data_IF_948498733326
#
_entry.id   IF_948498733326
#
_cell.length_a   1.000
_cell.length_b   1.000
_cell.length_c   1.000
_cell.angle_alpha   90.00
_cell.angle_beta   90.00
_cell.angle_gamma   90.00
#
_symmetry.space_group_name_H-M   'P 1'
#
loop_
_entity.id
_entity.type
_entity.pdbx_description
1 polymer ?
#
# COMPACT_ATOMS: atom_id res chain seq x y z
N UNK A 1 -29.01 -33.86 0.37
CA UNK A 1 -27.61 -33.87 0.81
C UNK A 1 -27.57 -32.84 1.64
N UNK A 2 -26.62 -32.94 3.16
CA UNK A 2 -26.04 -31.50 3.51
C UNK A 2 -24.43 -31.70 3.18
N UNK A 3 -24.72 -30.02 3.03
CA UNK A 3 -23.64 -29.67 2.51
C UNK A 3 -22.13 -30.58 3.79
N UNK A 4 -21.57 -31.08 3.42
CA UNK A 4 -20.42 -30.98 4.87
C UNK A 4 -19.55 -29.85 4.94
N UNK A 5 -19.19 -29.49 6.42
CA UNK A 5 -18.56 -28.44 6.28
C UNK A 5 -16.77 -28.26 6.03
N UNK A 6 -16.36 -27.66 5.05
CA UNK A 6 -15.15 -27.67 4.42
C UNK A 6 -14.10 -27.92 5.71
N UNK A 7 -12.87 -29.06 5.65
CA UNK A 7 -11.95 -28.84 6.66
C UNK A 7 -10.89 -27.78 6.72
N UNK A 8 -10.65 -27.11 7.98
CA UNK A 8 -10.18 -26.09 8.54
C UNK A 8 -8.63 -25.90 7.69
N UNK A 9 -7.77 -26.75 7.39
CA UNK A 9 -6.82 -26.94 6.51
C UNK A 9 -6.88 -25.91 4.78
N UNK A 10 -8.15 -26.22 4.39
CA UNK A 10 -8.39 -26.35 2.84
C UNK A 10 -9.28 -25.31 3.20
N UNK A 11 -9.46 -23.97 4.11
CA UNK A 11 -10.38 -22.48 3.89
C UNK A 11 -8.69 -21.95 3.16
N UNK A 12 -8.68 -22.17 1.74
CA UNK A 12 -7.28 -21.03 1.48
C UNK A 12 -8.34 -19.63 1.41
N UNK A 13 -7.65 -18.73 2.46
CA UNK A 13 -8.15 -17.83 3.13
C UNK A 13 -8.03 -16.80 2.35
N UNK A 14 -9.43 -16.55 1.40
CA UNK A 14 -10.04 -15.18 0.66
C UNK A 14 -9.49 -14.24 1.03
N UNK A 15 -9.02 -14.00 2.34
CA UNK A 15 -8.28 -12.95 3.42
C UNK A 15 -6.56 -12.80 2.09
N UNK A 16 -6.22 -13.71 1.44
CA UNK A 16 -4.72 -13.49 0.82
C UNK A 16 -4.64 -13.19 -0.67
N UNK A 17 -5.47 -13.20 -0.71
CA UNK A 17 -5.85 -12.05 -2.12
C UNK A 17 -5.70 -10.50 -2.28
N UNK A 18 -6.01 -9.98 -0.43
CA UNK A 18 -5.98 -8.64 -0.45
C UNK A 18 -5.21 -7.86 0.24
N UNK A 19 -4.64 -8.39 1.11
CA UNK A 19 -2.93 -8.17 1.81
C UNK A 19 -2.54 -9.77 2.01
N UNK A 20 -1.38 -9.62 0.88
CA UNK A 20 -0.49 -11.03 1.15
C UNK A 20 0.73 -11.04 2.33
N UNK A 21 0.11 -11.97 3.28
CA UNK A 21 1.23 -12.26 4.15
C UNK A 21 2.18 -13.60 3.85
N UNK A 22 3.21 -13.54 4.42
CA UNK A 22 4.41 -14.41 4.56
C UNK A 22 5.05 -14.93 5.43
N UNK A 23 5.37 -15.80 6.04
CA UNK A 23 5.89 -16.25 6.97
C UNK A 23 7.62 -16.22 6.32
N UNK A 24 8.71 -16.23 6.81
CA UNK A 24 9.74 -16.32 5.99
C UNK A 24 10.67 -16.94 7.78
N UNK A 25 11.26 -17.75 7.63
CA UNK A 25 11.53 -19.06 8.99
C UNK A 25 13.77 -18.57 7.89
N UNK A 26 14.73 -18.22 9.30
CA UNK A 26 16.10 -17.94 8.58
C UNK A 26 16.65 -18.79 9.52
N UNK A 27 17.38 -19.87 9.21
CA UNK A 27 17.98 -20.66 9.96
C UNK A 27 19.80 -20.09 10.62
N UNK A 28 20.19 -19.26 9.48
CA UNK A 28 21.40 -18.78 9.49
C UNK A 28 21.54 -16.99 9.07
N UNK A 29 22.31 -16.61 9.78
CA UNK A 29 22.16 -15.08 9.60
C UNK A 29 24.31 -14.68 9.71
N UNK A 30 24.51 -13.66 8.68
CA UNK A 30 23.80 -12.53 8.14
C UNK A 30 23.40 -13.91 7.13
N UNK A 31 22.11 -13.58 6.08
CA UNK A 31 21.54 -14.26 4.83
C UNK A 31 20.55 -12.94 4.16
N UNK A 32 20.70 -12.97 2.94
CA UNK A 32 20.02 -11.98 2.47
C UNK A 32 18.21 -13.08 2.06
N UNK A 33 17.58 -12.31 2.29
CA UNK A 33 16.07 -12.82 2.39
C UNK A 33 15.33 -12.40 0.76
N UNK A 34 15.16 -13.08 -0.12
CA UNK A 34 14.13 -12.72 -1.38
C UNK A 34 12.64 -13.38 -1.01
N UNK A 35 11.99 -12.32 -1.41
CA UNK A 35 10.45 -12.50 -1.19
C UNK A 35 10.35 -12.82 -2.99
N UNK A 36 9.92 -13.96 -3.28
CA UNK A 36 9.80 -14.47 -4.80
C UNK A 36 8.55 -14.07 -5.65
N UNK A 37 7.13 -13.57 -4.77
CA UNK A 37 6.28 -13.16 -4.97
C UNK A 37 6.21 -11.84 -5.40
N UNK A 38 5.37 -11.39 -6.71
CA UNK A 38 4.96 -10.18 -7.22
C UNK A 38 4.04 -9.53 -5.87
N UNK A 39 4.49 -8.25 -5.31
CA UNK A 39 3.77 -7.38 -4.97
C UNK A 39 3.12 -6.19 -5.22
N UNK A 40 2.04 -5.73 -5.24
CA UNK A 40 1.74 -3.91 -5.54
C UNK A 40 2.01 -3.35 -4.37
N UNK A 41 3.03 -2.89 -4.42
CA UNK A 41 3.65 -2.22 -3.14
C UNK A 41 2.74 -1.12 -2.87
N UNK A 42 2.63 -1.52 -1.37
CA UNK A 42 1.74 -1.03 -0.28
C UNK A 42 2.48 -1.36 0.74
N UNK A 43 1.98 -0.64 2.20
CA UNK A 43 2.62 -0.21 3.06
C UNK A 43 3.02 -1.95 3.80
N UNK A 44 5.00 -2.03 3.60
CA UNK A 44 4.75 -3.15 4.08
C UNK A 44 5.32 -3.44 5.05
N UNK A 45 5.09 -4.22 5.91
CA UNK A 45 5.24 -4.82 7.37
C UNK A 45 6.08 -6.04 7.85
N UNK A 46 7.20 -5.72 8.82
CA UNK A 46 7.88 -7.07 9.10
C UNK A 46 7.75 -6.57 10.54
N UNK A 47 7.44 -8.30 10.82
CA UNK A 47 7.30 -8.69 12.18
C UNK A 47 8.07 -9.53 12.56
N UNK A 48 9.06 -9.32 13.68
CA UNK A 48 9.36 -10.69 14.17
C UNK A 48 8.98 -11.34 15.39
N UNK A 49 8.67 -12.74 14.90
CA UNK A 49 7.91 -13.16 15.69
C UNK A 49 8.95 -14.21 16.92
N UNK A 50 9.73 -14.61 16.37
CA UNK A 50 10.83 -15.69 17.75
C UNK A 50 12.43 -14.98 17.01
N UNK A 51 13.32 -15.16 18.18
CA UNK A 51 14.83 -14.50 17.75
C UNK A 51 15.17 -15.29 19.04
N UNK A 52 16.78 -16.21 18.47
CA UNK A 52 17.44 -16.19 19.52
C UNK A 52 17.75 -15.64 20.62
N UNK A 53 17.87 -15.53 22.13
CA UNK A 53 18.54 -15.12 23.23
C UNK A 53 19.51 -13.77 22.89
N UNK A 54 20.30 -14.65 22.11
CA UNK A 54 21.62 -14.24 21.70
C UNK A 54 21.73 -13.38 20.74
N UNK A 55 20.55 -13.27 19.95
CA UNK A 55 20.71 -12.42 18.63
C UNK A 55 20.22 -11.36 18.85
N UNK A 56 20.29 -10.12 18.28
CA UNK A 56 19.96 -9.37 18.28
C UNK A 56 19.25 -8.88 16.04
N UNK A 57 18.41 -9.14 15.75
CA UNK A 57 18.42 -8.76 14.20
C UNK A 57 18.36 -7.47 13.84
N UNK A 58 18.78 -7.31 12.91
CA UNK A 58 18.82 -5.66 12.35
C UNK A 58 18.83 -6.05 10.52
N UNK A 59 17.70 -5.27 9.95
CA UNK A 59 17.44 -5.28 8.54
C UNK A 59 18.35 -4.05 8.06
N UNK A 60 18.82 -4.77 6.86
CA UNK A 60 20.03 -3.88 6.24
C UNK A 60 20.07 -3.87 4.53
N UNK A 61 20.10 -3.07 4.21
CA UNK A 61 20.23 -3.31 2.24
C UNK A 61 18.27 -3.96 1.55
N UNK A 62 17.58 -3.38 2.49
CA UNK A 62 16.03 -3.73 1.36
C UNK A 62 15.79 -2.90 0.49
N UNK A 63 15.65 -3.74 -0.67
CA UNK A 63 15.77 -3.52 -2.28
C UNK A 63 14.47 -3.95 -2.57
N UNK A 64 13.65 -3.47 -3.69
CA UNK A 64 12.41 -3.91 -4.58
C UNK A 64 12.81 -3.32 -5.75
N UNK A 65 12.56 -4.73 -6.86
CA UNK A 65 12.54 -4.80 -7.79
C UNK A 65 11.10 -3.91 -8.76
N UNK A 66 11.04 -3.34 -8.78
CA UNK A 66 10.08 -2.83 -9.42
C UNK A 66 9.65 -3.31 -11.07
N UNK A 67 8.76 -4.30 -11.57
CA UNK A 67 8.44 -4.90 -12.64
C UNK A 67 7.22 -4.04 -13.93
N UNK A 68 8.05 -3.73 -14.83
CA UNK A 68 6.71 -3.10 -15.62
C UNK A 68 6.36 -4.24 -16.57
N UNK A 69 4.94 -3.57 -16.66
CA UNK A 69 4.21 -4.50 -17.70
C UNK A 69 4.63 -3.58 -19.16
N UNK A 70 4.96 -2.78 -19.22
CA UNK A 70 5.55 -2.59 -20.57
C UNK A 70 6.65 -2.50 -20.79
N UNK A 71 7.47 -2.67 -22.39
CA UNK A 71 8.55 -3.47 -22.61
C UNK A 71 9.85 -2.25 -22.40
N UNK A 72 10.86 -2.65 -22.07
CA UNK A 72 12.21 -1.96 -21.77
C UNK A 72 12.28 -0.55 -23.12
N UNK A 73 11.74 -0.90 -23.99
CA UNK A 73 11.81 -0.26 -25.67
C UNK A 73 11.03 0.49 -25.77
N UNK A 74 9.89 0.66 -25.33
CA UNK A 74 8.80 1.85 -24.83
C UNK A 74 9.20 2.85 -24.35
N UNK A 75 9.40 3.76 -25.54
CA UNK A 75 8.94 5.68 -24.70
C UNK A 75 8.54 5.54 -23.43
N UNK A 76 8.87 5.63 -22.66
CA UNK A 76 7.94 6.63 -21.19
C UNK A 76 8.94 7.80 -21.24
N UNK A 77 7.75 9.07 -21.08
CA UNK A 77 8.50 10.15 -20.40
C UNK A 77 8.73 9.73 -18.63
N UNK A 78 9.51 10.18 -18.20
CA UNK A 78 10.25 10.38 -17.14
C UNK A 78 9.34 10.61 -16.00
N UNK A 79 8.93 9.94 -15.30
CA UNK A 79 7.97 10.55 -14.02
C UNK A 79 8.51 12.11 -13.80
N UNK A 80 8.01 13.23 -13.27
CA UNK A 80 8.59 14.32 -13.07
C UNK A 80 8.69 14.19 -11.39
N UNK A 81 10.00 14.17 -10.75
CA UNK A 81 9.80 13.82 -9.50
C UNK A 81 9.95 14.76 -8.31
N UNK A 82 9.08 15.21 -7.27
CA UNK A 82 9.18 16.55 -6.88
C UNK A 82 10.31 16.21 -6.33
N UNK A 83 11.08 17.43 -5.92
CA UNK A 83 12.25 18.14 -5.51
C UNK A 83 12.05 18.31 -3.62
N UNK A 84 12.25 17.17 -2.98
CA UNK A 84 12.24 17.14 -1.63
C UNK A 84 13.52 17.09 -0.81
N UNK A 85 13.80 17.87 0.47
CA UNK A 85 14.76 17.96 0.91
C UNK A 85 15.48 17.37 2.18
N UNK A 86 13.90 16.63 2.66
CA UNK A 86 14.11 15.71 3.76
C UNK A 86 14.78 14.24 3.57
N UNK A 87 15.57 13.95 4.34
CA UNK A 87 16.46 12.50 3.83
C UNK A 87 15.50 11.52 4.53
N UNK A 88 14.79 11.84 5.57
CA UNK A 88 13.49 10.61 6.18
C UNK A 88 12.75 10.20 4.73
N UNK A 89 12.40 11.39 3.66
CA UNK A 89 11.32 11.37 2.60
C UNK A 89 12.27 10.57 1.77
N UNK A 90 13.57 10.71 1.68
CA UNK A 90 14.62 9.96 0.44
C UNK A 90 14.61 8.52 0.42
N UNK A 91 14.54 8.49 2.07
CA UNK A 91 14.39 6.56 2.36
C UNK A 91 12.99 6.09 1.82
N UNK A 92 12.49 6.90 2.41
CA UNK A 92 10.96 6.53 2.00
C UNK A 92 10.81 6.73 0.16
N UNK A 93 11.12 7.82 -0.20
CA UNK A 93 11.50 7.69 -1.95
C UNK A 93 12.23 6.63 -2.32
N UNK A 94 12.93 5.86 -1.96
CA UNK A 94 13.61 4.52 -2.20
C UNK A 94 13.01 3.44 -2.48
N UNK A 95 12.13 3.41 -1.58
CA UNK A 95 10.77 2.59 -1.27
C UNK A 95 10.05 2.63 -2.08
N UNK A 96 9.37 3.76 -1.79
CA UNK A 96 8.01 3.83 -2.72
C UNK A 96 7.97 5.07 -3.75
N UNK A 97 8.95 4.72 -4.73
CA UNK A 97 9.50 5.48 -5.72
C UNK A 97 8.48 5.51 -7.37
N UNK A 98 7.33 5.27 -7.06
CA UNK A 98 6.14 5.03 -7.80
C UNK A 98 5.09 4.87 -6.99
N UNK A 99 4.70 5.85 -6.10
CA UNK A 99 3.35 6.34 -5.07
C UNK A 99 2.37 7.16 -5.79
N UNK A 100 1.43 6.58 -6.75
CA UNK A 100 -0.13 7.36 -6.55
C UNK A 100 -0.50 7.67 -5.86
N UNK A 101 -0.68 9.38 -5.27
CA UNK A 101 -1.78 9.75 -4.15
C UNK A 101 -3.16 8.51 -4.24
N UNK A 102 -3.86 8.39 -5.79
CA UNK A 102 -5.25 7.89 -5.93
C UNK A 102 -4.44 6.12 -5.42
N UNK A 103 -3.66 5.56 -5.38
CA UNK A 103 -3.61 4.31 -5.24
C UNK A 103 -3.58 4.28 -3.19
N UNK A 104 -2.75 5.65 -3.04
CA UNK A 104 -2.47 5.35 -1.20
C UNK A 104 -4.31 5.40 -0.74
N UNK A 105 -4.67 6.16 -1.29
CA UNK A 105 -6.10 6.42 -0.76
C UNK A 105 -7.52 4.99 -0.75
N UNK A 106 -6.67 4.74 -1.76
CA UNK A 106 -8.12 3.11 -2.02
C UNK A 106 -7.28 1.77 -1.02
N UNK A 107 -6.30 2.10 -0.38
CA UNK A 107 -5.81 1.38 0.84
C UNK A 107 -7.10 1.20 2.31
N UNK A 108 -7.36 2.05 2.38
CA UNK A 108 -8.66 2.46 3.48
C UNK A 108 -9.66 1.69 3.08
N UNK A 109 -10.20 1.43 1.78
CA UNK A 109 -11.68 1.05 1.06
C UNK A 109 -10.86 -0.78 1.17
N UNK A 110 -9.86 -1.12 0.75
CA UNK A 110 -9.54 -2.07 0.73
C UNK A 110 -9.39 -2.98 2.31
N UNK A 111 -8.58 -2.35 3.22
CA UNK A 111 -8.62 -2.63 4.42
C UNK A 111 -10.72 -2.81 5.23
N UNK A 112 -11.42 -1.97 4.55
CA UNK A 112 -12.60 -1.79 5.06
C UNK A 112 -13.37 -3.05 4.54
N UNK A 113 -13.36 -3.33 3.02
CA UNK A 113 -13.93 -4.44 2.36
C UNK A 113 -13.06 -5.92 2.89
N UNK A 114 -11.90 -5.92 3.43
CA UNK A 114 -11.31 -7.21 3.99
C UNK A 114 -12.20 -6.88 5.10
N UNK A 115 -12.15 -6.66 6.13
CA UNK A 115 -13.18 -6.21 7.24
C UNK A 115 -14.31 -7.17 7.39
N UNK A 116 -14.85 -6.32 6.29
CA UNK A 116 -16.74 -6.73 6.09
C UNK A 116 -16.78 -8.07 5.49
N UNK A 117 -15.79 -8.54 4.26
CA UNK A 117 -15.79 -10.00 3.52
C UNK A 117 -15.39 -11.25 4.91
N UNK A 118 -14.07 -10.67 6.07
CA UNK A 118 -13.58 -11.81 6.64
C UNK A 118 -14.63 -11.68 8.11
N UNK A 119 -14.99 -10.78 8.54
CA UNK A 119 -15.28 -9.95 10.12
C UNK A 119 -14.00 -10.02 10.67
N UNK A 120 -12.83 -10.29 10.63
CA UNK A 120 -11.68 -9.80 10.96
C UNK A 120 -11.72 -8.28 11.08
N UNK A 121 -11.91 -7.91 12.12
CA UNK A 121 -12.46 -6.69 12.50
C UNK A 121 -10.90 -6.02 13.54
N UNK A 122 -10.12 -7.38 13.83
CA UNK A 122 -8.84 -7.04 14.81
C UNK A 122 -7.64 -6.60 13.57
N UNK A 123 -7.59 -7.28 12.38
CA UNK A 123 -6.68 -6.78 11.35
C UNK A 123 -6.96 -5.45 11.38
N UNK A 124 -8.12 -4.86 10.73
CA UNK A 124 -8.58 -3.57 10.60
C UNK A 124 -8.13 -2.47 11.47
N UNK A 125 -7.89 -3.00 13.02
CA UNK A 125 -7.98 -1.75 14.00
C UNK A 125 -5.97 -2.02 14.03
N UNK A 126 -5.36 -3.17 13.67
CA UNK A 126 -4.00 -2.93 13.51
C UNK A 126 -3.43 -2.02 12.28
N UNK A 127 -4.08 -1.97 11.66
CA UNK A 127 -3.93 -1.92 10.38
C UNK A 127 -4.62 0.36 10.34
N UNK A 128 -5.23 0.52 11.29
CA UNK A 128 -5.70 1.73 11.07
C UNK A 128 -4.80 2.92 11.26
N UNK A 129 -4.04 2.93 12.12
CA UNK A 129 -2.98 3.53 12.12
C UNK A 129 -1.93 4.14 10.49
N UNK A 130 -1.68 2.87 9.88
CA UNK A 130 -1.30 2.96 8.34
C UNK A 130 -2.32 3.78 7.33
N UNK A 131 -3.49 3.30 7.43
CA UNK A 131 -4.81 3.60 6.83
C UNK A 131 -5.03 5.18 6.52
N UNK A 132 -4.94 6.05 8.06
CA UNK A 132 -4.88 7.31 8.34
C UNK A 132 -3.85 8.05 7.84
N UNK A 133 -2.43 7.28 7.85
CA UNK A 133 -1.28 7.97 7.37
C UNK A 133 -1.29 7.91 5.50
N UNK A 134 -1.99 6.58 5.31
CA UNK A 134 -1.66 6.56 3.69
C UNK A 134 -3.03 7.58 3.03
N UNK A 135 -4.09 7.82 3.88
CA UNK A 135 -5.11 9.48 3.65
C UNK A 135 -4.79 10.64 3.40
N UNK A 136 -3.54 10.99 4.52
CA UNK A 136 -3.05 12.38 4.53
C UNK A 136 -3.26 12.93 3.27
N UNK A 137 -2.16 12.14 2.59
CA UNK A 137 -1.25 12.53 1.16
C UNK A 137 -2.34 13.30 0.15
N UNK A 138 -3.74 12.47 0.21
CA UNK A 138 -4.91 12.92 -0.13
C UNK A 138 -5.45 13.78 0.11
N UNK A 139 -5.32 14.10 1.31
CA UNK A 139 -6.22 15.40 1.84
C UNK A 139 -5.22 16.47 2.00
N UNK A 140 -3.98 16.09 1.65
CA UNK A 140 -3.62 17.62 0.96
C UNK A 140 -3.81 18.25 0.20
N UNK A 141 -4.71 17.66 -0.43
CA UNK A 141 -5.26 18.47 -1.67
C UNK A 141 -6.21 19.22 -1.37
N UNK A 142 -6.98 19.05 -0.29
CA UNK A 142 -8.65 19.03 0.52
C UNK A 142 -8.19 20.85 1.07
N UNK A 143 -8.43 21.94 0.47
CA UNK A 143 -8.57 23.11 1.33
C UNK A 143 -9.34 23.39 2.20
N UNK A 144 -8.78 24.17 2.46
CA UNK A 144 -9.87 24.88 4.55
C UNK A 144 -11.25 24.67 3.91
N UNK A 145 -12.29 25.10 2.54
CA UNK A 145 -13.34 25.02 2.29
C UNK A 145 -13.68 23.73 1.95
N UNK A 146 -13.21 22.56 2.48
CA UNK A 146 -13.31 21.29 2.02
C UNK A 146 -13.10 20.87 0.47
N UNK A 147 -13.20 21.88 -0.24
CA UNK A 147 -12.89 21.73 -2.38
C UNK A 147 -11.51 20.88 -1.96
N UNK A 148 -11.51 20.31 -3.66
CA UNK A 148 -10.10 19.74 -3.48
C UNK A 148 -9.48 20.72 -4.52
N UNK A 149 -8.38 20.93 -4.48
CA UNK A 149 -7.47 21.71 -5.11
C UNK A 149 -6.15 21.51 -5.19
N UNK A 150 -5.74 21.07 -6.98
CA UNK A 150 -4.82 20.94 -7.76
C UNK A 150 -3.42 21.34 -6.81
N UNK A 151 -4.00 22.74 -6.69
CA UNK A 151 -2.25 23.60 -6.44
C UNK A 151 -2.04 23.50 -4.85
N UNK A 152 -2.78 23.02 -4.18
CA UNK A 152 -2.49 22.42 -2.66
C UNK A 152 -1.31 21.51 -1.91
N UNK A 153 -1.36 21.16 -3.47
CA UNK A 153 -0.02 19.94 -2.93
C UNK A 153 0.85 19.41 -4.37
N UNK A 154 1.81 18.77 -4.11
CA UNK A 154 2.57 17.97 -5.65
C UNK A 154 3.03 16.95 -5.74
N UNK A 155 1.86 15.99 -5.13
CA UNK A 155 2.00 14.59 -5.18
C UNK A 155 1.52 14.03 -7.00
N UNK A 156 1.44 13.18 -7.14
CA UNK A 156 1.37 12.01 -8.29
C UNK A 156 0.69 11.66 -8.39
N UNK A 157 -0.71 12.10 -9.49
CA UNK A 157 -2.54 11.68 -9.68
C UNK A 157 -1.96 10.35 -11.09
N UNK A 158 -2.44 9.51 -10.87
CA UNK A 158 -2.21 8.75 -12.41
C UNK A 158 -3.65 8.28 -12.47
N UNK A 159 -4.69 8.10 -11.58
CA UNK A 159 -5.66 7.42 -12.26
C UNK A 159 -5.98 6.77 -13.38
N UNK A 160 -5.87 7.13 -14.42
CA UNK A 160 -5.84 6.27 -16.20
C UNK A 160 -4.54 6.83 -16.50
N UNK A 161 -3.84 5.69 -17.70
CA UNK A 161 -3.33 5.83 -18.73
C UNK A 161 -3.60 6.34 -19.89
N UNK A 162 -5.12 7.68 -19.90
CA UNK A 162 -5.58 8.54 -20.72
C UNK A 162 -4.76 9.85 -20.42
N UNK A 163 -4.16 10.64 -21.34
CA UNK A 163 -3.21 11.27 -21.59
C UNK A 163 -3.50 12.73 -21.96
N UNK A 164 -4.88 13.04 -21.88
CA UNK A 164 -5.56 14.18 -22.12
C UNK A 164 -6.71 14.12 -20.53
N UNK A 165 -6.76 12.94 -20.06
CA UNK A 165 -7.32 12.93 -18.98
C UNK A 165 -7.52 14.33 -17.64
N UNK A 166 -7.85 15.04 -17.34
CA UNK A 166 -8.07 15.74 -16.05
C UNK A 166 -8.30 15.02 -15.16
N UNK A 167 -7.47 15.00 -14.38
CA UNK A 167 -7.67 14.04 -12.89
C UNK A 167 -8.21 15.09 -11.83
N UNK A 168 -8.56 15.71 -11.85
CA UNK A 168 -8.78 16.87 -10.73
C UNK A 168 -10.57 15.92 -9.92
N UNK A 169 -10.96 16.32 -10.86
CA UNK A 169 -12.51 15.48 -10.65
C UNK A 169 -12.51 14.06 -9.92
N UNK A 170 -11.50 13.04 -10.64
CA UNK A 170 -11.47 11.43 -10.29
C UNK A 170 -10.94 11.56 -9.17
N UNK A 171 -10.21 12.35 -8.89
CA UNK A 171 -9.13 12.63 -7.38
C UNK A 171 -10.00 12.74 -6.44
N UNK A 172 -10.74 14.15 -6.60
CA UNK A 172 -11.96 14.57 -5.85
C UNK A 172 -13.00 13.29 -5.01
N UNK A 173 -13.02 12.65 -6.21
CA UNK A 173 -13.97 11.25 -6.35
C UNK A 173 -13.53 10.68 -5.22
N UNK A 174 -12.22 10.06 -5.12
CA UNK A 174 -11.15 9.02 -4.72
C UNK A 174 -10.95 9.47 -3.01
N UNK A 175 -10.91 10.77 -2.91
CA UNK A 175 -11.03 11.07 -1.04
C UNK A 175 -12.16 11.10 -1.03
N UNK A 176 -13.39 11.43 -1.36
CA UNK A 176 -14.73 11.22 -0.90
C UNK A 176 -14.64 10.00 -0.34
N UNK A 177 -14.54 9.00 -1.92
CA UNK A 177 -14.58 7.25 -1.81
C UNK A 177 -13.75 6.81 0.07
N UNK A 178 -12.55 7.52 -0.20
CA UNK A 178 -11.58 7.11 0.61
C UNK A 178 -12.13 7.35 2.58
N UNK A 179 -12.32 9.05 2.30
CA UNK A 179 -12.78 9.41 3.94
C UNK A 179 -13.88 8.54 3.97
N UNK A 180 -15.27 8.18 2.89
CA UNK A 180 -16.31 7.57 3.60
C UNK A 180 -15.74 6.05 4.21
N UNK A 181 -15.20 5.70 3.97
CA UNK A 181 -14.82 4.30 4.28
C UNK A 181 -13.98 4.28 5.69
N UNK A 182 -13.53 5.54 5.46
CA UNK A 182 -12.85 5.71 7.59
C UNK A 182 -14.39 6.55 8.79
N UNK A 183 -15.38 6.71 7.95
CA UNK A 183 -16.11 7.50 8.47
C UNK A 183 -17.21 6.09 9.04
N UNK A 184 -17.02 4.68 9.20
CA UNK A 184 -17.41 3.33 9.96
C UNK A 184 -18.17 3.36 10.85
N UNK A 185 -19.73 4.03 10.55
CA UNK A 185 -21.14 4.19 11.38
C UNK A 185 -22.19 3.71 10.57
#
# INVERSE_FOLDING_TARGET
MADQPVPEDQKVDKVTRWLPDEVINVDWVPTDVAIPRRHAFRPLRVQTFDTSPKCKMKFSGIVTRSESAVPPDHPVEPCPAPETNDDGAKLLRRINATTFVDYDVLFGSIVDDHCEATRDHDTGRELWQTVLSSTKAALAYIGEEGIFSRGAWSGWKFLDWAKELDRDAGMYGLVILGIAGLDGT
#
